data_IF_721639877138
#
_entry.id   IF_721639877138
#
_cell.length_a   1.000
_cell.length_b   1.000
_cell.length_c   1.000
_cell.angle_alpha   90.00
_cell.angle_beta   90.00
_cell.angle_gamma   90.00
#
_symmetry.space_group_name_H-M   'P 1'
#
loop_
_entity.id
_entity.type
_entity.pdbx_description
1 polymer ?
#
# COMPACT_ATOMS: atom_id res chain seq x y z
N UNK A 1 -6.85 -11.52 -7.29
CA UNK A 1 -7.77 -11.39 -7.76
C UNK A 1 -8.03 -11.99 -9.02
N UNK A 2 -8.01 -11.45 -9.96
CA UNK A 2 -7.63 -11.53 -11.28
C UNK A 2 -7.34 -12.62 -11.93
N UNK A 3 -5.61 -12.42 -11.55
CA UNK A 3 -4.84 -13.61 -11.95
C UNK A 3 -5.63 -14.93 -11.25
N UNK A 4 -5.77 -15.21 -10.65
CA UNK A 4 -6.75 -16.30 -9.68
C UNK A 4 -7.36 -17.04 -10.50
N UNK A 5 -9.08 -15.44 -10.58
CA UNK A 5 -9.93 -15.97 -11.71
C UNK A 5 -9.49 -16.45 -13.28
N UNK A 6 -8.87 -16.17 -13.72
CA UNK A 6 -7.70 -16.08 -14.65
C UNK A 6 -7.46 -17.85 -14.91
N UNK A 7 -6.83 -18.07 -13.91
CA UNK A 7 -6.38 -19.64 -13.82
C UNK A 7 -7.48 -20.29 -13.98
N UNK A 8 -8.17 -20.52 -12.31
CA UNK A 8 -9.21 -20.98 -12.24
C UNK A 8 -9.98 -21.90 -13.01
N UNK A 9 -10.29 -20.60 -14.15
CA UNK A 9 -11.48 -20.80 -15.01
C UNK A 9 -11.05 -21.27 -16.60
N UNK A 10 -9.47 -21.03 -16.22
CA UNK A 10 -9.04 -21.39 -17.70
C UNK A 10 -9.05 -20.18 -18.76
N UNK A 11 -9.37 -18.87 -18.57
CA UNK A 11 -8.98 -17.87 -19.53
C UNK A 11 -7.60 -18.00 -20.32
N UNK A 12 -7.73 -18.06 -21.89
CA UNK A 12 -6.74 -18.16 -22.43
C UNK A 12 -6.45 -16.47 -22.66
N UNK A 13 -6.26 -15.59 -21.55
CA UNK A 13 -5.96 -14.16 -21.34
C UNK A 13 -4.73 -14.44 -20.95
N UNK A 14 -3.62 -13.19 -21.01
CA UNK A 14 -2.61 -13.20 -20.66
C UNK A 14 -2.80 -11.79 -19.94
N UNK A 15 -2.39 -12.02 -18.44
CA UNK A 15 -2.46 -10.50 -17.69
C UNK A 15 -1.23 -9.86 -17.15
N UNK A 16 -1.12 -8.86 -17.91
CA UNK A 16 -0.21 -7.99 -17.91
C UNK A 16 -0.43 -6.72 -16.63
N UNK A 17 0.59 -7.04 -15.51
CA UNK A 17 0.56 -5.76 -14.79
C UNK A 17 1.38 -4.86 -15.23
N UNK A 18 0.69 -3.86 -14.85
CA UNK A 18 1.31 -2.18 -14.69
C UNK A 18 1.34 -1.34 -13.73
N UNK A 19 2.43 -0.92 -13.90
CA UNK A 19 3.35 0.00 -12.43
C UNK A 19 2.07 1.27 -12.14
N UNK A 20 2.42 1.04 -10.65
CA UNK A 20 1.43 2.59 -10.34
C UNK A 20 2.12 3.89 -10.82
N UNK A 21 1.00 4.82 -11.98
CA UNK A 21 1.29 5.98 -12.15
C UNK A 21 1.06 6.78 -10.98
N UNK A 22 2.37 7.84 -10.90
CA UNK A 22 2.41 8.51 -9.33
C UNK A 22 2.66 10.01 -10.13
N UNK A 23 1.89 11.06 -9.12
CA UNK A 23 1.80 12.34 -9.28
C UNK A 23 3.80 12.70 -8.97
N UNK A 24 3.94 14.13 -9.41
CA UNK A 24 5.37 14.19 -9.24
C UNK A 24 5.64 14.34 -7.57
N UNK A 25 4.67 14.43 -6.31
CA UNK A 25 4.84 14.31 -5.10
C UNK A 25 4.49 13.18 -4.75
N UNK A 26 3.99 11.92 -5.59
CA UNK A 26 4.27 10.23 -5.06
C UNK A 26 3.04 9.93 -4.90
N UNK A 27 1.51 10.80 -5.46
CA UNK A 27 0.40 10.29 -4.64
C UNK A 27 -0.14 9.48 -6.16
N UNK A 28 -0.63 7.98 -5.24
CA UNK A 28 -0.81 7.26 -7.12
C UNK A 28 -1.69 8.10 -7.76
N UNK A 29 -2.24 8.28 -8.55
CA UNK A 29 -2.91 8.78 -9.74
C UNK A 29 -4.30 7.69 -9.52
N UNK A 30 -5.13 9.09 -9.21
CA UNK A 30 -6.56 7.67 -8.81
C UNK A 30 -7.52 9.24 -9.79
N UNK A 31 -8.64 8.50 -10.15
CA UNK A 31 -9.74 9.45 -10.15
C UNK A 31 -10.32 9.88 -8.59
N UNK A 32 -10.44 9.51 -7.94
CA UNK A 32 -10.87 10.06 -6.38
C UNK A 32 -10.39 10.93 -5.96
N UNK A 33 -9.27 11.39 -6.68
CA UNK A 33 -8.49 12.17 -6.21
C UNK A 33 -8.79 13.91 -6.22
N UNK A 34 -9.70 13.69 -7.57
CA UNK A 34 -10.20 15.16 -7.64
C UNK A 34 -11.31 15.67 -6.41
N UNK A 35 -11.54 14.60 -5.63
CA UNK A 35 -12.95 14.78 -4.27
C UNK A 35 -11.89 15.08 -3.10
N UNK A 36 -10.80 15.24 -3.23
CA UNK A 36 -9.70 15.89 -2.14
C UNK A 36 -9.79 17.42 -1.99
N UNK A 37 -9.91 18.11 -1.46
CA UNK A 37 -10.14 19.59 -1.06
C UNK A 37 -8.85 20.22 -0.80
N UNK A 38 -8.05 21.39 -1.37
CA UNK A 38 -6.64 21.48 -1.48
C UNK A 38 -6.03 21.52 -0.05
N UNK A 39 -6.20 21.30 0.78
CA UNK A 39 -5.85 20.75 2.29
C UNK A 39 -5.08 18.94 2.45
N UNK A 40 -6.63 18.40 1.96
CA UNK A 40 -6.27 17.07 1.84
C UNK A 40 -5.15 16.50 0.67
N UNK A 41 -5.52 17.41 -0.27
CA UNK A 41 -4.77 17.20 -1.63
C UNK A 41 -3.06 17.08 -0.89
N UNK A 42 -3.04 18.23 -0.57
CA UNK A 42 -1.06 18.43 0.30
C UNK A 42 -1.19 17.60 1.22
N UNK A 43 -1.72 16.91 1.95
CA UNK A 43 -2.13 15.61 2.91
C UNK A 43 -1.79 14.59 2.26
N UNK A 44 -2.35 14.24 1.30
CA UNK A 44 -2.68 12.88 0.79
C UNK A 44 -1.43 11.88 0.04
N UNK A 45 -0.40 12.79 -0.21
CA UNK A 45 1.18 12.08 -0.11
C UNK A 45 1.62 11.27 1.06
N UNK A 46 1.11 11.93 2.17
CA UNK A 46 1.70 11.08 3.18
C UNK A 46 1.55 9.58 3.42
N UNK A 47 0.47 9.12 2.82
CA UNK A 47 0.34 7.51 2.17
C UNK A 47 1.10 7.06 1.64
N UNK A 48 1.80 7.26 0.78
CA UNK A 48 2.86 6.71 0.38
C UNK A 48 4.29 6.92 0.96
N UNK A 49 4.48 8.29 1.46
CA UNK A 49 5.94 8.25 2.63
C UNK A 49 5.54 6.91 3.87
N UNK A 50 5.12 7.23 4.25
CA UNK A 50 4.46 5.85 5.56
C UNK A 50 4.93 4.87 4.70
N UNK A 51 4.17 4.32 3.29
CA UNK A 51 4.28 3.21 3.32
C UNK A 51 5.79 2.84 2.40
N UNK A 52 6.22 3.75 1.73
CA UNK A 52 7.65 4.01 1.49
C UNK A 52 8.83 3.72 3.34
N UNK A 53 8.30 4.78 4.27
CA UNK A 53 8.68 3.90 5.91
C UNK A 53 8.81 2.70 5.73
N UNK A 54 7.68 2.25 6.00
CA UNK A 54 7.51 0.74 6.06
C UNK A 54 9.19 -0.36 5.29
N UNK A 55 8.39 0.10 4.51
CA UNK A 55 9.32 -0.93 3.56
C UNK A 55 10.61 -0.86 3.56
N UNK A 56 11.64 0.78 3.94
CA UNK A 56 12.81 0.89 4.40
C UNK A 56 13.07 -0.03 5.37
N UNK A 57 12.07 0.19 6.43
CA UNK A 57 12.41 -0.74 7.43
C UNK A 57 12.51 -2.42 7.65
N UNK A 58 11.79 -2.71 6.46
CA UNK A 58 12.07 -3.83 6.15
C UNK A 58 13.28 -4.42 5.29
N UNK A 59 13.63 -3.73 4.69
CA UNK A 59 14.70 -3.73 4.05
C UNK A 59 16.25 -3.80 4.93
N UNK A 60 15.73 -2.90 5.92
CA UNK A 60 17.14 -2.70 6.89
C UNK A 60 16.75 -4.30 8.07
N UNK A 61 16.18 -5.11 7.51
CA UNK A 61 15.63 -6.36 8.89
C UNK A 61 14.91 -6.25 9.71
N UNK A 62 14.33 -5.27 9.45
CA UNK A 62 13.04 -5.18 10.82
C UNK A 62 11.99 -6.34 10.53
N UNK A 63 11.63 -7.42 11.69
CA UNK A 63 10.76 -8.36 12.07
C UNK A 63 9.53 -8.04 12.90
N UNK A 64 9.38 -6.98 13.09
CA UNK A 64 8.09 -6.34 13.96
C UNK A 64 7.38 -5.91 12.84
N UNK A 65 6.60 -6.90 12.26
CA UNK A 65 5.46 -6.40 10.66
C UNK A 65 4.50 -5.35 12.07
N UNK A 66 3.91 -6.07 12.76
CA UNK A 66 2.67 -6.37 13.30
C UNK A 66 3.06 -4.57 14.13
N UNK A 67 4.25 -3.90 14.36
CA UNK A 67 4.44 -3.01 15.26
C UNK A 67 4.68 -1.52 14.06
N UNK A 68 5.53 -2.55 12.74
CA UNK A 68 5.71 -1.30 11.64
C UNK A 68 4.38 -0.83 11.18
N UNK A 69 3.42 -1.89 10.97
CA UNK A 69 2.17 -2.16 10.69
C UNK A 69 1.34 -0.89 11.44
N UNK A 70 1.47 -1.19 12.79
CA UNK A 70 1.09 -0.01 13.67
C UNK A 70 1.23 1.17 13.63
N UNK A 71 2.55 1.47 13.80
CA UNK A 71 3.19 2.79 13.55
C UNK A 71 2.86 3.63 12.65
N UNK A 72 2.54 3.49 11.75
CA UNK A 72 1.87 3.43 10.02
C UNK A 72 0.87 3.91 10.08
N UNK A 73 -0.33 3.21 11.31
CA UNK A 73 -1.46 3.59 10.75
C UNK A 73 -1.95 4.67 12.06
N UNK A 74 -0.61 4.32 13.45
CA UNK A 74 -1.25 5.50 14.61
C UNK A 74 -0.37 6.85 13.36
N UNK A 75 0.75 6.81 12.95
CA UNK A 75 0.89 8.28 12.38
C UNK A 75 0.09 8.65 11.33
N UNK A 76 -0.59 8.04 10.27
CA UNK A 76 -1.79 8.72 9.63
C UNK A 76 -2.67 9.29 10.29
N UNK A 77 -3.19 8.17 11.57
CA UNK A 77 -4.31 8.93 12.26
C UNK A 77 -4.05 9.81 13.02
N UNK A 78 -3.01 10.16 13.62
CA UNK A 78 -2.55 11.22 14.53
C UNK A 78 -2.27 12.60 13.27
N UNK A 79 -2.28 12.07 12.01
CA UNK A 79 -2.38 13.20 10.62
C UNK A 79 -3.55 13.54 10.55
N UNK A 80 -4.64 13.20 11.09
CA UNK A 80 -6.14 13.34 10.85
C UNK A 80 -6.90 12.42 9.96
N UNK A 81 -5.91 10.92 9.51
CA UNK A 81 -6.58 10.17 8.30
C UNK A 81 -7.56 9.32 9.47
N UNK A 82 -8.57 8.95 8.72
CA UNK A 82 -9.25 7.24 9.34
C UNK A 82 -8.28 6.65 8.32
N UNK A 83 -7.87 5.27 9.25
CA UNK A 83 -7.13 4.34 8.67
C UNK A 83 -7.96 3.61 8.87
N UNK A 84 -8.15 2.52 7.26
CA UNK A 84 -8.68 0.86 7.38
C UNK A 84 -7.95 0.19 7.90
N UNK A 85 -7.19 0.05 7.20
CA UNK A 85 -5.97 -1.14 6.99
C UNK A 85 -4.27 -0.21 6.94
N UNK A 86 -3.32 -1.23 7.68
CA UNK A 86 -2.10 -0.93 7.02
C UNK A 86 -1.65 -2.43 7.43
N UNK A 87 -0.94 -3.31 6.45
CA UNK A 87 -1.11 -4.44 6.63
C UNK A 87 1.20 -4.67 5.33
N UNK A 88 1.33 -5.61 6.36
CA UNK A 88 2.36 -6.38 5.32
C UNK A 88 2.12 -7.84 4.92
N UNK A 89 2.04 -8.22 3.45
CA UNK A 89 1.54 -9.17 2.91
C UNK A 89 2.64 -9.97 1.76
N UNK A 90 2.55 -10.91 1.03
CA UNK A 90 3.19 -11.91 0.45
C UNK A 90 2.48 -10.72 -0.50
N UNK A 91 4.16 -11.11 -1.56
CA UNK A 91 3.71 -10.08 -3.17
C UNK A 91 2.90 -10.63 -4.01
N UNK A 92 3.09 -12.09 -4.46
CA UNK A 92 2.05 -12.85 -5.53
C UNK A 92 0.73 -13.07 -4.95
N UNK A 93 0.68 -13.77 -3.48
CA UNK A 93 -0.63 -14.21 -3.11
C UNK A 93 -1.30 -13.79 -2.04
N UNK A 94 -0.96 -12.09 -2.00
CA UNK A 94 -1.78 -11.46 -0.31
C UNK A 94 -1.96 -12.39 0.45
N UNK A 95 -0.82 -13.47 1.08
CA UNK A 95 -0.69 -14.20 2.22
C UNK A 95 0.06 -13.16 3.37
N UNK A 96 -1.06 -13.87 4.68
CA UNK A 96 -0.24 -13.20 5.56
C UNK A 96 1.22 -13.41 5.49
N UNK A 97 2.25 -12.04 6.04
CA UNK A 97 3.79 -12.41 5.15
C UNK A 97 4.16 -12.91 7.06
N UNK A 98 5.21 -13.80 6.95
CA UNK A 98 6.02 -14.50 7.90
C UNK A 98 7.68 -13.79 7.93
N UNK A 99 7.95 -14.15 9.07
CA UNK A 99 9.26 -13.53 9.75
C UNK A 99 10.01 -14.65 8.39
N UNK A 100 11.45 -13.96 7.60
CA UNK A 100 12.01 -14.23 6.67
C UNK A 100 11.56 -14.37 5.27
N UNK A 101 10.07 -13.97 4.97
CA UNK A 101 9.78 -13.72 3.57
C UNK A 101 10.48 -12.67 3.01
N UNK A 102 10.90 -13.27 1.98
CA UNK A 102 11.43 -12.21 1.10
C UNK A 102 11.12 -11.26 0.16
N UNK A 103 9.81 -11.21 -0.64
CA UNK A 103 9.11 -10.60 -1.61
C UNK A 103 7.51 -10.57 -0.83
N UNK A 104 7.88 -9.34 -0.29
CA UNK A 104 6.60 -8.93 0.40
C UNK A 104 5.85 -7.61 -0.43
N UNK A 105 4.83 -7.16 -0.10
CA UNK A 105 3.79 -5.69 -0.45
C UNK A 105 3.28 -5.40 0.77
N UNK A 106 3.64 -3.97 1.31
CA UNK A 106 3.03 -3.05 2.46
C UNK A 106 2.07 -2.80 1.64
N UNK A 107 0.62 -2.67 1.98
CA UNK A 107 -0.73 -2.05 1.45
C UNK A 107 -1.27 -1.28 2.44
N UNK A 108 -1.63 -0.17 2.19
CA UNK A 108 -2.65 0.19 2.99
C UNK A 108 -3.70 1.11 2.32
N UNK A 109 -5.20 1.44 3.24
CA UNK A 109 -6.21 2.09 2.82
C UNK A 109 -6.78 2.70 4.32
N UNK A 110 -7.03 4.77 3.91
CA UNK A 110 -7.40 4.85 4.79
C UNK A 110 -7.79 6.81 3.92
N UNK A 111 -8.45 7.20 4.88
CA UNK A 111 -9.58 8.56 4.48
C UNK A 111 -9.21 9.44 4.54
N UNK A 112 -8.84 10.64 3.70
CA UNK A 112 -9.19 11.80 4.07
C UNK A 112 -10.42 12.66 3.96
N UNK A 113 -11.22 12.87 5.16
CA UNK A 113 -12.26 13.65 5.29
C UNK A 113 -13.30 12.26 4.26
N UNK A 114 -13.50 12.67 3.10
CA UNK A 114 -14.66 11.58 2.87
C UNK A 114 -14.14 10.81 1.77
N UNK A 115 -12.74 11.40 1.37
CA UNK A 115 -12.02 10.20 0.29
C UNK A 115 -11.25 9.24 0.86
N UNK A 116 -11.80 8.18 0.07
CA UNK A 116 -10.73 7.30 0.56
C UNK A 116 -9.73 6.54 -0.24
N UNK A 117 -8.17 6.75 -0.28
CA UNK A 117 -7.42 6.28 -1.00
C UNK A 117 -6.86 4.99 -0.36
N UNK A 118 -5.90 4.30 -1.60
CA UNK A 118 -5.11 3.23 -1.28
C UNK A 118 -4.00 3.32 -2.09
N UNK A 119 -2.95 2.55 -1.45
CA UNK A 119 -1.73 2.63 -1.69
C UNK A 119 -1.14 1.67 -1.36
N UNK A 120 0.31 1.19 -2.45
CA UNK A 120 0.93 -0.04 -2.00
C UNK A 120 2.40 0.24 -2.25
N UNK A 121 3.88 -0.33 -1.67
CA UNK A 121 4.37 -0.63 -1.69
C UNK A 121 5.07 -1.96 -1.92
N UNK A 122 5.69 -2.56 -3.17
CA UNK A 122 6.53 -3.87 -2.81
C UNK A 122 7.79 -4.05 -2.49
N UNK A 123 8.38 -4.96 -1.87
CA UNK A 123 10.03 -4.85 -1.07
C UNK A 123 10.27 -6.44 -1.51
N UNK A 124 11.28 -6.56 -2.15
CA UNK A 124 12.39 -7.37 -2.20
C UNK A 124 13.19 -7.55 -1.60
N UNK A 125 13.63 -8.35 -0.41
CA UNK A 125 14.99 -8.68 0.42
C UNK A 125 15.69 -9.31 -0.32
N UNK A 126 17.02 -9.43 0.15
CA UNK A 126 18.20 -10.42 -0.67
C UNK A 126 17.94 -12.17 0.04
#
# INVERSE_FOLDING_TARGET
>A
MIKGLTEDLNFDIEIVPVDTGRAADGLALSSRNRYLSVGERAEAPRLYRELQAVAESLKQGGLDYAGLERQAADHLTAAGWLVDYVEIRRADTLEMARAGDKKLVVLAAARLGTTRLIDNVEVGLP
#
